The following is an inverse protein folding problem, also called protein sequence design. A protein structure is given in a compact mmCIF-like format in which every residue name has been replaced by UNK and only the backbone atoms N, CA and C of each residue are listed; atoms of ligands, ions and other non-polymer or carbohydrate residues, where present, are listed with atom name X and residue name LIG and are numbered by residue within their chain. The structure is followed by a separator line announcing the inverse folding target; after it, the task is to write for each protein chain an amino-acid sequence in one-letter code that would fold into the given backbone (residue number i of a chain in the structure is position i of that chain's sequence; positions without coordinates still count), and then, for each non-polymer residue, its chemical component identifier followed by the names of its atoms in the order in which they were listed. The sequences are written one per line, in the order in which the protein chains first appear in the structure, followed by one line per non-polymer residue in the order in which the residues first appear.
data_IF_442619901608
#
_entry.id   IF_442619901608
#
_cell.length_a   1.000
_cell.length_b   1.000
_cell.length_c   1.000
_cell.angle_alpha   90.00
_cell.angle_beta   90.00
_cell.angle_gamma   90.00
#
_symmetry.space_group_name_H-M   'P 1'
#
loop_
_entity.id
_entity.type
_entity.pdbx_description
1 polymer ?
#
# COMPACT_ATOMS: atom_id res chain seq x y z
N UNK A 1 44.78 -14.82 -38.43
CA UNK A 1 43.94 -13.39 -37.74
C UNK A 1 42.79 -13.31 -37.78
N UNK A 2 41.92 -13.97 -36.55
CA UNK A 2 40.50 -13.59 -36.38
C UNK A 2 39.91 -12.10 -36.35
N UNK A 3 39.74 -11.68 -37.43
CA UNK A 3 39.23 -10.22 -37.46
C UNK A 3 38.45 -9.33 -36.26
N UNK A 4 39.69 -8.61 -35.22
CA UNK A 4 39.20 -7.38 -34.28
C UNK A 4 38.15 -6.52 -34.52
N UNK A 5 37.72 -6.30 -35.80
CA UNK A 5 36.23 -6.45 -35.64
C UNK A 5 34.97 -6.55 -35.60
N UNK A 6 35.32 -7.94 -35.74
CA UNK A 6 34.21 -8.81 -35.34
C UNK A 6 33.60 -8.85 -34.18
N UNK A 7 35.29 -9.29 -33.07
CA UNK A 7 35.15 -9.14 -31.73
C UNK A 7 34.26 -7.94 -30.67
N UNK A 8 34.56 -6.23 -31.74
CA UNK A 8 34.26 -4.69 -30.87
C UNK A 8 32.85 -4.88 -31.46
N UNK A 9 32.26 -5.64 -32.59
CA UNK A 9 30.98 -5.01 -32.65
C UNK A 9 29.94 -6.47 -31.94
N UNK A 10 30.34 -7.31 -31.56
CA UNK A 10 29.94 -8.41 -30.69
C UNK A 10 29.87 -7.75 -29.14
N UNK A 11 30.93 -7.44 -29.01
CA UNK A 11 31.13 -6.30 -27.51
C UNK A 11 29.99 -5.50 -27.11
N UNK A 12 30.25 -4.66 -28.55
CA UNK A 12 28.79 -3.95 -28.23
C UNK A 12 27.67 -3.81 -28.07
N UNK A 13 26.93 -5.17 -29.03
CA UNK A 13 26.26 -5.58 -28.43
C UNK A 13 25.69 -6.15 -27.61
N UNK A 14 26.32 -7.01 -26.68
CA UNK A 14 26.32 -7.34 -25.27
C UNK A 14 26.32 -6.08 -24.35
N UNK A 15 26.91 -5.10 -24.56
CA UNK A 15 26.53 -3.74 -23.47
C UNK A 15 25.75 -3.51 -23.89
N UNK A 16 25.16 -2.90 -24.75
CA UNK A 16 24.02 -2.72 -25.07
C UNK A 16 22.67 -3.67 -24.43
N UNK A 17 22.54 -4.78 -24.39
CA UNK A 17 21.78 -5.67 -24.24
C UNK A 17 21.73 -5.84 -22.46
N UNK A 18 22.65 -5.20 -21.74
CA UNK A 18 23.33 -5.21 -20.60
C UNK A 18 22.57 -4.01 -20.28
N UNK A 19 22.70 -2.91 -21.03
CA UNK A 19 21.99 -1.49 -20.59
C UNK A 19 20.53 -1.66 -20.73
N UNK A 20 20.15 -2.15 -21.85
CA UNK A 20 18.81 -2.48 -21.59
C UNK A 20 17.73 -3.65 -20.45
N UNK A 21 18.85 -4.13 -19.92
CA UNK A 21 18.24 -5.17 -18.99
C UNK A 21 17.75 -4.37 -17.26
N UNK A 22 18.43 -3.10 -17.63
CA UNK A 22 18.84 -2.48 -16.35
C UNK A 22 18.15 -1.07 -15.90
N UNK A 23 16.88 -0.79 -17.39
CA UNK A 23 16.08 0.39 -17.36
C UNK A 23 15.00 -0.62 -16.66
N UNK A 24 14.48 -1.44 -16.57
CA UNK A 24 13.08 -2.43 -16.01
C UNK A 24 12.70 -2.78 -14.20
N UNK A 25 13.45 -1.65 -13.84
CA UNK A 25 13.36 -1.71 -12.03
C UNK A 25 12.81 -0.52 -11.73
N UNK A 26 11.86 -0.16 -12.21
CA UNK A 26 11.24 1.34 -11.86
C UNK A 26 11.37 1.23 -9.86
N UNK A 27 12.03 1.48 -9.21
CA UNK A 27 12.01 1.42 -7.98
C UNK A 27 10.98 2.19 -7.34
N UNK A 28 9.96 2.53 -8.43
CA UNK A 28 8.36 3.40 -7.73
C UNK A 28 7.37 2.72 -8.47
N UNK A 29 7.18 0.92 -8.92
CA UNK A 29 6.29 1.01 -9.20
C UNK A 29 5.16 0.88 -8.00
N UNK A 30 4.58 1.23 -8.33
CA UNK A 30 2.90 1.44 -7.12
C UNK A 30 2.21 0.39 -7.75
N UNK A 31 2.22 0.17 -5.33
CA UNK A 31 1.09 -1.32 -5.33
C UNK A 31 0.03 -0.69 -4.83
N UNK A 32 -1.15 -0.95 -5.34
CA UNK A 32 -2.38 -0.86 -4.52
C UNK A 32 -2.84 -2.46 -3.73
N UNK A 33 -4.00 -2.25 -2.78
CA UNK A 33 -4.44 -2.97 -2.27
C UNK A 33 -5.48 -3.38 -3.58
N UNK A 34 -5.79 -5.11 -2.99
CA UNK A 34 -7.27 -5.81 -3.51
C UNK A 34 -8.24 -4.48 -3.83
N UNK A 35 -8.74 -4.52 -5.31
CA UNK A 35 -10.11 -4.06 -5.46
C UNK A 35 -9.68 -2.25 -5.67
N UNK A 36 -8.15 -1.41 -5.36
CA UNK A 36 -7.87 -0.25 -5.90
C UNK A 36 -7.11 -0.74 -6.96
N UNK A 37 -7.22 0.56 -7.73
CA UNK A 37 -6.37 0.97 -9.03
C UNK A 37 -5.46 2.52 -8.80
N UNK A 38 -4.27 2.02 -9.82
CA UNK A 38 -3.59 3.84 -9.49
C UNK A 38 -4.02 4.35 -10.54
N UNK A 39 -4.82 5.93 -9.89
CA UNK A 39 -5.44 7.10 -10.37
C UNK A 39 -4.33 7.27 -10.75
N UNK A 40 -4.37 7.88 -12.25
CA UNK A 40 -3.38 9.02 -12.78
C UNK A 40 -3.64 10.46 -12.87
N UNK A 41 -4.25 10.74 -12.01
CA UNK A 41 -4.50 11.96 -11.51
C UNK A 41 -3.26 13.06 -11.42
N UNK A 42 -3.19 14.15 -12.17
CA UNK A 42 -1.58 14.84 -12.70
C UNK A 42 -1.70 16.06 -11.76
N UNK A 43 -2.75 16.00 -10.81
CA UNK A 43 -3.28 17.31 -9.95
C UNK A 43 -2.25 16.65 -8.56
N UNK A 44 -1.56 15.54 -8.24
CA UNK A 44 -0.50 15.48 -6.91
C UNK A 44 0.70 15.38 -7.37
N UNK A 45 1.46 15.90 -8.05
CA UNK A 45 2.97 16.19 -8.07
C UNK A 45 3.49 16.25 -6.55
N UNK A 46 2.89 16.82 -5.60
CA UNK A 46 3.54 16.94 -3.98
C UNK A 46 2.77 15.40 -3.13
N UNK A 47 2.15 14.82 -3.21
CA UNK A 47 1.26 13.76 -2.30
C UNK A 47 1.70 12.56 -2.69
N UNK A 48 2.38 12.15 -4.11
CA UNK A 48 2.72 10.80 -4.61
C UNK A 48 1.44 10.50 -4.76
N UNK A 49 1.55 9.37 -5.83
CA UNK A 49 0.86 8.13 -6.33
C UNK A 49 -0.40 8.23 -5.25
N UNK A 50 -1.72 7.82 -5.56
CA UNK A 50 -2.76 7.25 -5.03
C UNK A 50 -3.47 6.09 -5.54
N UNK A 51 -4.17 5.04 -4.60
CA UNK A 51 -4.93 3.90 -5.15
C UNK A 51 -6.34 4.63 -4.57
N UNK A 52 -6.95 4.10 -5.99
CA UNK A 52 -8.78 4.81 -5.58
C UNK A 52 -9.28 3.58 -6.00
N UNK A 53 -10.16 2.93 -4.84
CA UNK A 53 -10.82 1.55 -4.68
C UNK A 53 -12.10 1.40 -6.09
N UNK A 54 -12.13 0.62 -6.50
CA UNK A 54 -12.80 0.35 -7.87
C UNK A 54 -14.06 -0.37 -7.46
N UNK A 55 -14.22 -1.10 -6.38
CA UNK A 55 -15.52 -1.78 -6.22
C UNK A 55 -16.74 -1.08 -5.92
N UNK A 56 -17.88 -1.35 -5.17
CA UNK A 56 -18.96 -0.54 -4.81
C UNK A 56 -18.56 -0.29 -3.06
N UNK A 57 -17.54 -1.28 -2.81
CA UNK A 57 -17.64 -0.84 -1.30
C UNK A 57 -16.50 -0.56 -0.97
N UNK A 58 -15.68 -0.12 -1.85
CA UNK A 58 -14.13 1.07 -1.64
C UNK A 58 -14.31 1.89 -2.77
N UNK A 59 -15.59 2.63 -3.04
CA UNK A 59 -15.72 3.32 -4.30
C UNK A 59 -15.67 4.75 -3.33
N UNK A 60 -14.88 6.13 -3.85
CA UNK A 60 -14.10 6.79 -3.36
C UNK A 60 -13.28 6.68 -2.06
N UNK A 61 -12.96 5.70 -1.49
CA UNK A 61 -11.73 5.44 -0.68
C UNK A 61 -10.55 5.59 -1.84
N UNK A 62 -9.45 6.01 -0.94
CA UNK A 62 -7.98 6.49 -1.27
C UNK A 62 -7.25 6.05 -0.33
N UNK A 63 -6.19 5.70 -0.79
CA UNK A 63 -4.74 5.39 0.23
C UNK A 63 -3.61 5.66 -0.94
N UNK A 64 -2.93 6.13 -0.25
CA UNK A 64 -1.40 6.20 -0.61
C UNK A 64 -1.12 4.82 -1.39
N UNK A 65 -0.12 5.19 -1.83
CA UNK A 65 0.62 3.91 -3.10
C UNK A 65 1.43 3.25 -2.06
N UNK A 66 1.95 1.88 -2.22
CA UNK A 66 2.94 1.24 -1.23
C UNK A 66 2.51 1.12 0.24
N UNK A 67 1.45 1.92 0.23
CA UNK A 67 0.83 1.65 2.08
C UNK A 67 0.38 0.12 2.47
N UNK A 68 1.05 -0.46 3.45
CA UNK A 68 0.65 -1.62 4.07
C UNK A 68 -0.93 -1.98 4.04
N UNK A 69 -1.32 -2.91 3.71
CA UNK A 69 -2.70 -3.55 4.21
C UNK A 69 -3.32 -3.63 5.49
N UNK A 70 -3.49 -2.83 6.22
CA UNK A 70 -4.11 -2.93 7.41
C UNK A 70 -5.12 -4.51 7.38
N UNK A 71 -4.58 -5.17 8.76
CA UNK A 71 -5.48 -6.39 8.86
C UNK A 71 -6.87 -6.35 9.17
N UNK A 72 -7.52 -6.85 8.55
CA UNK A 72 -9.16 -6.90 8.93
C UNK A 72 -9.68 -7.11 10.57
N UNK A 73 -10.36 -6.17 11.18
CA UNK A 73 -11.10 -6.43 12.62
C UNK A 73 -11.87 -7.58 12.86
N UNK A 74 -11.06 -8.78 13.74
CA UNK A 74 -11.97 -9.63 13.85
C UNK A 74 -12.97 -9.21 14.93
N UNK A 75 -14.46 -9.79 14.96
CA UNK A 75 -15.41 -8.97 16.06
C UNK A 75 -16.63 -10.08 16.51
N UNK A 76 -16.30 -10.69 17.54
CA UNK A 76 -17.77 -11.53 17.90
C UNK A 76 -18.93 -10.67 18.48
N UNK A 77 -20.24 -10.92 17.83
CA UNK A 77 -21.10 -10.15 18.46
C UNK A 77 -21.02 -8.31 17.90
N UNK A 78 -20.26 -8.23 16.75
CA UNK A 78 -20.31 -6.69 16.63
C UNK A 78 -21.18 -6.19 15.44
N UNK A 79 -21.74 -5.32 15.12
CA UNK A 79 -22.47 -4.77 13.98
C UNK A 79 -22.19 -4.35 12.94
N UNK A 80 -20.83 -3.79 13.37
CA UNK A 80 -20.07 -2.86 12.38
C UNK A 80 -18.39 -2.48 13.03
N UNK A 81 -17.68 -2.28 12.17
CA UNK A 81 -16.40 -1.99 12.36
C UNK A 81 -16.28 -0.21 12.47
N UNK A 82 -15.65 0.45 13.85
CA UNK A 82 -15.84 1.74 13.44
C UNK A 82 -14.02 2.34 13.12
N UNK A 83 -13.86 3.03 12.35
CA UNK A 83 -12.46 3.71 12.42
C UNK A 83 -12.41 4.94 12.59
N UNK A 84 -11.84 5.27 14.25
CA UNK A 84 -11.86 6.96 13.98
C UNK A 84 -9.91 7.16 14.10
N UNK A 85 -9.62 8.05 14.22
CA UNK A 85 -8.35 8.97 14.96
C UNK A 85 -7.88 7.97 16.08
N UNK A 86 -8.60 7.17 16.93
CA UNK A 86 -7.99 6.43 18.16
C UNK A 86 -7.77 5.31 17.78
N UNK A 87 -7.79 4.73 16.38
CA UNK A 87 -7.87 3.23 15.82
C UNK A 87 -8.93 2.66 15.01
N UNK A 88 -8.78 1.13 15.09
CA UNK A 88 -10.05 0.57 14.56
C UNK A 88 -10.42 -0.07 15.94
N UNK A 89 -11.98 -0.54 15.80
CA UNK A 89 -12.76 -0.98 16.90
C UNK A 89 -14.26 -1.90 16.28
N UNK A 90 -14.57 -2.82 17.21
CA UNK A 90 -15.41 -4.10 17.32
C UNK A 90 -16.74 -2.56 17.63
N UNK A 91 -17.66 -2.39 16.96
CA UNK A 91 -18.95 -1.88 17.06
C UNK A 91 -20.08 -2.38 17.24
N UNK A 92 -20.78 -2.61 18.19
CA UNK A 92 -22.11 -2.97 18.41
C UNK A 92 -23.46 -1.86 18.87
N UNK A 93 -24.23 -1.36 17.32
CA UNK A 93 -25.06 -0.64 17.99
C UNK A 93 -26.53 -1.47 18.20
N UNK A 94 -27.04 -0.59 19.38
CA UNK A 94 -27.92 -1.26 19.67
C UNK A 94 -29.06 -0.13 19.92
N UNK A 95 -30.24 -0.50 20.04
CA UNK A 95 -31.53 1.00 19.91
C UNK A 95 -31.80 0.77 21.85
N UNK A 96 -31.71 0.13 22.17
CA UNK A 96 -32.27 -0.43 23.64
C UNK A 96 -31.04 -0.07 25.00
N UNK A 97 -30.01 -0.67 24.68
CA UNK A 97 -28.44 -0.83 24.85
C UNK A 97 -27.50 0.74 24.80
N UNK A 98 -27.01 1.01 25.39
CA UNK A 98 -25.77 2.06 25.04
C UNK A 98 -24.79 1.20 24.27
N UNK A 99 -24.38 1.78 23.43
CA UNK A 99 -23.92 1.15 22.12
C UNK A 99 -22.54 1.00 22.92
N UNK A 100 -21.66 -0.23 21.86
CA UNK A 100 -20.63 -0.82 22.84
C UNK A 100 -19.43 -0.50 22.11
N UNK A 101 -18.20 -0.21 22.43
CA UNK A 101 -16.73 0.12 21.37
C UNK A 101 -16.03 -1.02 21.75
N UNK A 102 -15.28 -2.35 21.50
CA UNK A 102 -14.38 -2.19 21.93
C UNK A 102 -13.17 -2.65 21.46
N UNK A 103 -12.19 -3.43 21.21
CA UNK A 103 -10.33 -3.80 20.88
C UNK A 103 -11.44 -4.93 19.82
N UNK A 104 -10.26 -4.91 18.69
CA UNK A 104 -10.35 -6.25 17.60
C UNK A 104 -9.94 -7.01 18.09
N UNK A 105 -10.52 -8.61 18.06
CA UNK A 105 -10.18 -9.42 18.61
C UNK A 105 -8.67 -10.26 18.50
N UNK A 106 -8.55 -10.35 17.02
CA UNK A 106 -7.25 -10.17 16.23
C UNK A 106 -6.09 -9.84 16.84
N UNK A 107 -5.91 -9.42 17.84
CA UNK A 107 -4.33 -8.63 18.54
C UNK A 107 -3.32 -9.06 17.74
N UNK A 108 -3.30 -10.55 17.84
CA UNK A 108 -1.80 -11.27 17.14
C UNK A 108 -1.61 -10.12 15.66
N UNK A 109 -2.81 -10.68 14.69
CA UNK A 109 -2.19 -9.74 13.63
C UNK A 109 -1.79 -8.31 13.62
N UNK A 110 -2.88 -7.95 14.70
CA UNK A 110 -1.99 -6.17 14.68
C UNK A 110 -1.27 -6.12 15.31
N UNK A 111 -0.66 -6.93 16.04
CA UNK A 111 0.83 -6.73 16.94
C UNK A 111 1.47 -7.02 15.55
N UNK A 112 1.59 -8.03 14.96
CA UNK A 112 2.60 -8.41 13.44
C UNK A 112 2.67 -7.42 12.52
N UNK A 113 1.34 -7.01 12.58
CA UNK A 113 1.33 -5.44 11.63
C UNK A 113 2.14 -4.30 12.01
N UNK A 114 1.66 -3.91 13.18
CA UNK A 114 2.23 -2.88 13.76
C UNK A 114 4.06 -2.89 14.08
N UNK A 115 4.56 -4.17 14.60
CA UNK A 115 6.23 -4.17 14.96
C UNK A 115 6.40 -4.32 13.32
N UNK A 116 5.85 -5.08 12.42
CA UNK A 116 6.66 -4.66 10.73
C UNK A 116 6.37 -3.67 9.99
N UNK A 117 5.63 -2.67 10.72
CA UNK A 117 5.77 -1.57 9.77
C UNK A 117 5.97 -0.43 10.52
N UNK A 118 6.21 -0.19 12.08
CA UNK A 118 6.20 0.38 12.83
C UNK A 118 7.32 2.18 12.07
N UNK A 119 7.89 1.86 11.80
CA UNK A 119 9.01 2.93 10.84
C UNK A 119 8.44 3.51 9.72
N UNK A 120 7.00 2.76 9.24
CA UNK A 120 6.44 3.43 8.16
C UNK A 120 5.07 4.59 8.59
N UNK A 121 4.92 4.09 10.10
CA UNK A 121 3.54 5.01 10.83
C UNK A 121 4.75 6.41 11.62
N UNK A 122 6.04 6.14 11.61
CA UNK A 122 6.74 7.38 12.22
C UNK A 122 6.62 8.20 11.11
N UNK A 123 6.74 7.87 9.85
CA UNK A 123 7.16 8.80 8.70
C UNK A 123 6.11 9.26 8.53
N UNK A 124 5.17 8.68 8.08
CA UNK A 124 3.79 9.19 7.80
C UNK A 124 2.79 10.81 8.55
N UNK A 125 3.49 10.86 9.95
CA UNK A 125 3.25 12.05 10.91
C UNK A 125 4.44 13.01 10.54
N UNK A 126 5.40 13.32 9.92
CA UNK A 126 6.57 13.94 9.78
C UNK A 126 6.51 14.56 8.04
N UNK A 127 5.10 14.45 7.54
CA UNK A 127 4.82 15.16 6.21
C UNK A 127 3.70 15.67 6.37
N UNK A 128 3.20 16.05 7.94
CA UNK A 128 1.92 16.95 7.97
C UNK A 128 2.75 17.91 8.98
N UNK A 129 3.64 18.76 8.18
CA UNK A 129 4.37 19.95 8.87
C UNK A 129 4.08 21.47 7.26
#
# INVERSE_FOLDING_TARGET
MLDFRAGFMIFLSILCLIHLVHLKDDPFSCQCWDDYEVTNDTILEERGLECLGTSWITFNKRHYCNEPQLPICACTNASSILIDDTGTWCFHYNRSIPNRKWNCENKEEWNEYNEKYETFRQNKVSFVV
#
